data_IF_368947238706
#
_entry.id   IF_368947238706
#
_cell.length_a   1.000
_cell.length_b   1.000
_cell.length_c   1.000
_cell.angle_alpha   90.00
_cell.angle_beta   90.00
_cell.angle_gamma   90.00
#
_symmetry.space_group_name_H-M   'P 1'
#
loop_
_entity.id
_entity.type
_entity.pdbx_description
1 polymer ?
#
# COMPACT_ATOMS: atom_id res chain seq x y z
N UNK A 1 37.90 -9.48 -35.23
CA UNK A 1 38.13 -9.73 -33.35
C UNK A 1 36.85 -9.04 -32.92
N UNK A 2 35.71 -9.46 -32.53
CA UNK A 2 35.02 -8.94 -31.49
C UNK A 2 33.62 -8.29 -31.64
N UNK A 3 32.87 -8.92 -32.60
CA UNK A 3 31.50 -8.81 -31.78
C UNK A 3 31.03 -8.86 -30.51
N UNK A 4 30.81 -8.15 -29.49
CA UNK A 4 29.74 -8.31 -28.23
C UNK A 4 29.55 -7.04 -27.19
N UNK A 5 28.84 -6.49 -27.84
CA UNK A 5 28.35 -5.33 -27.44
C UNK A 5 27.16 -5.10 -27.76
N UNK A 6 26.23 -6.10 -28.69
CA UNK A 6 24.90 -5.63 -28.91
C UNK A 6 23.89 -6.69 -28.44
N UNK A 7 24.63 -7.21 -27.77
CA UNK A 7 23.76 -9.08 -26.91
C UNK A 7 23.47 -8.20 -25.54
N UNK A 8 23.69 -7.14 -24.98
CA UNK A 8 23.43 -7.04 -23.36
C UNK A 8 21.97 -5.36 -23.48
N UNK A 9 21.88 -4.99 -24.62
CA UNK A 9 20.58 -3.53 -24.34
C UNK A 9 19.70 -5.01 -25.13
N UNK A 10 19.31 -6.03 -25.75
CA UNK A 10 18.83 -7.23 -25.69
C UNK A 10 17.80 -7.89 -24.75
N UNK A 11 18.45 -8.07 -23.52
CA UNK A 11 18.09 -8.59 -22.13
C UNK A 11 17.28 -7.97 -21.55
N UNK A 12 17.10 -6.55 -21.31
CA UNK A 12 16.76 -5.24 -20.55
C UNK A 12 15.22 -4.99 -20.85
N UNK A 13 14.92 -5.59 -21.84
CA UNK A 13 13.08 -5.47 -21.98
C UNK A 13 12.35 -6.59 -22.32
N UNK A 14 12.35 -7.71 -21.64
CA UNK A 14 11.58 -8.59 -21.80
C UNK A 14 10.70 -7.83 -20.52
N UNK A 15 9.23 -7.45 -20.86
CA UNK A 15 8.74 -6.91 -20.40
C UNK A 15 7.75 -7.46 -19.42
N UNK A 16 8.11 -7.51 -17.96
CA UNK A 16 8.10 -8.65 -17.00
C UNK A 16 6.40 -8.69 -16.97
N UNK A 17 5.60 -9.73 -17.13
CA UNK A 17 4.27 -9.72 -17.15
C UNK A 17 3.28 -9.11 -16.28
N UNK A 18 2.50 -8.98 -16.14
CA UNK A 18 1.43 -8.42 -15.02
C UNK A 18 1.72 -9.11 -13.74
N UNK A 19 1.29 -10.48 -13.89
CA UNK A 19 1.10 -11.62 -13.25
C UNK A 19 2.57 -11.14 -12.24
N UNK A 20 3.90 -11.31 -13.35
CA UNK A 20 5.71 -11.15 -12.45
C UNK A 20 5.61 -10.18 -11.54
N UNK A 21 4.80 -8.70 -11.94
CA UNK A 21 4.86 -7.99 -10.97
C UNK A 21 3.86 -8.12 -9.77
N UNK A 22 2.89 -8.47 -10.07
CA UNK A 22 1.89 -8.84 -9.09
C UNK A 22 2.66 -9.67 -7.73
N UNK A 23 2.99 -10.65 -8.61
CA UNK A 23 3.94 -11.97 -7.43
C UNK A 23 5.51 -11.11 -6.92
N UNK A 24 5.85 -10.32 -7.57
CA UNK A 24 7.32 -9.37 -7.00
C UNK A 24 6.53 -8.79 -5.85
N UNK A 25 4.99 -8.12 -6.27
CA UNK A 25 4.93 -7.23 -5.02
C UNK A 25 4.26 -8.07 -3.95
N UNK A 26 3.99 -9.00 -3.84
CA UNK A 26 3.34 -10.05 -3.09
C UNK A 26 4.53 -10.60 -2.40
N UNK A 27 5.89 -10.75 -2.58
CA UNK A 27 7.15 -11.28 -2.08
C UNK A 27 7.26 -9.88 -1.74
N UNK A 28 7.59 -8.94 -1.82
CA UNK A 28 8.12 -7.45 -1.19
C UNK A 28 6.89 -7.67 0.35
N UNK A 29 5.80 -7.53 0.33
CA UNK A 29 5.13 -7.41 1.02
C UNK A 29 5.14 -8.29 2.44
N UNK A 30 5.50 -9.39 1.50
CA UNK A 30 5.49 -10.39 2.79
C UNK A 30 7.01 -10.70 3.58
N UNK A 31 7.90 -10.17 2.84
CA UNK A 31 9.20 -9.42 3.30
C UNK A 31 9.18 -8.37 4.85
N UNK A 32 8.52 -7.17 4.04
CA UNK A 32 8.26 -6.95 5.24
C UNK A 32 6.92 -6.43 6.10
N UNK A 33 6.36 -7.80 6.38
CA UNK A 33 5.85 -8.23 7.25
C UNK A 33 6.79 -9.16 8.24
N UNK A 34 7.35 -10.04 7.78
CA UNK A 34 8.80 -10.62 8.25
C UNK A 34 9.75 -9.34 9.03
N UNK A 35 9.74 -8.53 8.44
CA UNK A 35 10.69 -7.84 9.33
C UNK A 35 10.35 -6.85 10.07
N UNK A 36 8.51 -6.25 10.18
CA UNK A 36 8.08 -5.77 11.39
C UNK A 36 7.56 -6.49 12.59
N UNK A 37 7.86 -8.12 12.40
CA UNK A 37 7.75 -9.36 13.66
C UNK A 37 9.07 -9.00 14.26
N UNK A 38 10.08 -8.60 13.59
CA UNK A 38 11.44 -8.29 14.79
C UNK A 38 11.39 -7.99 16.03
N UNK A 39 11.69 -8.64 16.67
CA UNK A 39 11.83 -7.78 18.21
C UNK A 39 12.51 -6.83 18.25
N UNK A 40 13.78 -6.63 17.83
CA UNK A 40 15.16 -5.49 17.73
C UNK A 40 14.82 -4.69 16.97
N UNK A 41 13.60 -4.00 16.01
CA UNK A 41 13.78 -3.15 15.22
C UNK A 41 13.42 -2.03 15.98
N UNK A 42 13.54 -0.96 16.00
CA UNK A 42 13.55 0.67 16.24
C UNK A 42 12.00 1.42 16.27
N UNK A 43 11.61 1.70 16.94
CA UNK A 43 10.26 2.56 16.50
C UNK A 43 10.26 3.24 15.23
N UNK A 44 11.26 3.34 14.91
CA UNK A 44 11.60 4.94 13.41
C UNK A 44 11.46 3.74 12.61
N UNK A 45 12.54 2.29 12.64
CA UNK A 45 12.38 1.81 11.87
C UNK A 45 10.97 1.31 11.50
N UNK A 46 10.50 0.43 12.56
CA UNK A 46 9.20 0.40 12.45
C UNK A 46 8.06 0.92 11.76
N UNK A 47 8.23 2.19 12.11
CA UNK A 47 7.58 3.67 11.07
C UNK A 47 7.80 3.32 9.93
N UNK A 48 8.50 3.06 9.36
CA UNK A 48 9.05 3.44 7.94
C UNK A 48 8.59 2.32 7.16
N UNK A 49 9.02 1.02 7.47
CA UNK A 49 8.67 -0.12 7.28
C UNK A 49 7.17 0.13 7.04
N UNK A 50 6.20 -0.18 8.10
CA UNK A 50 5.09 -0.18 8.00
C UNK A 50 4.66 1.23 7.03
N UNK A 51 5.02 2.31 6.73
CA UNK A 51 4.66 3.25 5.82
C UNK A 51 4.78 2.54 4.49
N UNK A 52 5.92 1.50 4.11
CA UNK A 52 6.44 1.10 2.81
C UNK A 52 5.68 0.45 2.65
N UNK A 53 5.39 -0.83 3.65
CA UNK A 53 4.60 -1.92 3.66
C UNK A 53 2.96 -1.61 3.04
N UNK A 54 2.33 -0.26 3.64
CA UNK A 54 1.55 0.62 3.04
C UNK A 54 1.61 0.91 1.95
N UNK A 55 2.36 1.61 1.54
CA UNK A 55 3.18 1.69 -0.28
C UNK A 55 2.23 1.04 -1.07
N UNK A 56 3.04 -0.59 -1.18
CA UNK A 56 3.34 -2.07 -1.86
C UNK A 56 1.29 -2.31 -1.67
N UNK A 57 1.41 -2.88 -0.53
CA UNK A 57 -0.28 -3.01 -0.16
C UNK A 57 -1.04 -2.27 -1.25
N UNK A 58 -0.82 -0.89 -1.17
CA UNK A 58 -2.12 -0.11 -2.52
C UNK A 58 -1.57 0.02 -3.76
N UNK A 59 -0.30 -0.21 -4.23
CA UNK A 59 0.14 -0.58 -5.28
C UNK A 59 -0.47 -1.91 -5.79
N UNK A 60 -0.11 -3.00 -4.90
CA UNK A 60 -0.64 -4.40 -5.01
C UNK A 60 -2.15 -4.23 -5.50
N UNK A 61 -2.81 -3.86 -4.52
CA UNK A 61 -4.44 -3.14 -5.02
C UNK A 61 -5.03 -2.61 -6.23
N UNK A 62 -4.14 -1.72 -6.33
CA UNK A 62 -4.34 -0.70 -7.79
C UNK A 62 -4.10 -2.01 -8.75
N UNK A 63 -2.84 -2.34 -9.13
CA UNK A 63 -2.54 -3.93 -10.15
C UNK A 63 -4.00 -4.64 -9.93
N UNK A 64 -4.49 -5.13 -8.88
CA UNK A 64 -5.58 -6.11 -9.11
C UNK A 64 -6.71 -5.57 -9.52
N UNK A 65 -7.25 -4.08 -8.73
CA UNK A 65 -8.23 -3.99 -9.43
C UNK A 65 -8.26 -3.56 -10.72
N UNK A 66 -7.32 -2.65 -11.10
CA UNK A 66 -7.22 -2.65 -13.04
C UNK A 66 -7.20 -3.85 -13.88
N UNK A 67 -7.75 -5.34 -13.21
CA UNK A 67 -8.15 -6.19 -13.85
C UNK A 67 -9.74 -6.25 -14.18
N UNK A 68 -10.16 -5.16 -13.52
CA UNK A 68 -11.76 -5.05 -13.61
C UNK A 68 -12.06 -3.80 -14.35
N UNK A 69 -12.44 -3.67 -15.84
CA UNK A 69 -13.23 -3.02 -15.81
C UNK A 69 -14.65 -2.72 -15.55
N UNK A 70 -14.53 -1.36 -14.81
CA UNK A 70 -15.57 -1.04 -13.87
C UNK A 70 -16.45 -2.36 -12.89
N UNK A 71 -16.08 -2.83 -11.77
CA UNK A 71 -17.56 -3.02 -11.09
C UNK A 71 -16.88 -3.09 -9.58
N UNK A 72 -17.79 -2.84 -8.50
CA UNK A 72 -17.60 -3.11 -7.10
C UNK A 72 -16.25 -2.87 -6.46
N UNK A 73 -15.51 -1.98 -6.50
CA UNK A 73 -15.36 -1.19 -4.92
C UNK A 73 -16.98 -0.42 -4.89
N UNK A 74 -17.57 -0.98 -4.47
CA UNK A 74 -19.03 -0.01 -3.88
C UNK A 74 -17.96 0.23 -2.57
N UNK A 75 -18.33 1.82 -2.45
CA UNK A 75 -17.08 3.01 -1.72
C UNK A 75 -17.18 2.35 -0.49
N UNK A 76 -16.74 0.85 0.14
CA UNK A 76 -16.13 1.12 1.54
C UNK A 76 -15.18 2.39 1.84
N UNK A 77 -16.35 3.32 2.20
CA UNK A 77 -15.75 4.69 2.58
C UNK A 77 -15.02 4.27 4.16
N UNK A 78 -14.55 4.60 5.13
CA UNK A 78 -13.39 4.38 5.96
C UNK A 78 -15.05 4.68 7.36
N UNK A 79 -16.01 5.15 6.86
CA UNK A 79 -16.70 5.78 7.87
C UNK A 79 -17.82 3.87 7.65
N UNK A 80 -17.82 3.06 6.76
CA UNK A 80 -18.65 1.94 6.49
C UNK A 80 -17.51 0.61 7.23
N UNK A 81 -16.50 0.64 7.42
CA UNK A 81 -15.08 -0.04 7.88
C UNK A 81 -15.52 0.31 9.72
N UNK A 82 -15.82 1.70 9.82
CA UNK A 82 -16.09 1.90 10.94
C UNK A 82 -17.38 1.57 11.94
N UNK A 83 -18.30 1.01 10.50
CA UNK A 83 -19.70 0.33 11.47
C UNK A 83 -19.46 -0.87 11.36
N UNK A 84 -18.69 -1.53 11.29
CA UNK A 84 -18.18 -3.04 11.63
C UNK A 84 -17.20 -2.86 13.03
N UNK A 85 -17.26 -1.76 13.41
CA UNK A 85 -16.42 -1.92 15.00
C UNK A 85 -17.38 -1.82 15.91
N UNK A 86 -16.67 -2.30 17.17
CA UNK A 86 -17.44 -1.58 18.63
C UNK A 86 -17.77 -0.52 18.69
N UNK A 87 -18.88 -0.64 19.07
CA UNK A 87 -19.65 0.87 18.83
C UNK A 87 -18.87 1.96 19.67
N UNK A 88 -18.09 1.59 20.91
CA UNK A 88 -16.76 2.52 22.07
C UNK A 88 -15.87 3.36 20.66
N UNK A 89 -15.38 2.06 19.57
CA UNK A 89 -13.88 2.08 19.15
C UNK A 89 -14.82 3.51 17.59
N UNK A 90 -15.70 3.39 17.56
CA UNK A 90 -16.37 3.83 16.79
C UNK A 90 -16.67 5.37 16.98
N UNK A 91 -17.33 5.42 18.14
CA UNK A 91 -17.55 7.02 18.90
C UNK A 91 -16.18 7.78 18.93
N UNK A 92 -15.15 6.89 19.23
CA UNK A 92 -13.93 7.90 19.63
C UNK A 92 -12.92 8.04 18.33
N UNK A 93 -12.87 7.17 17.14
CA UNK A 93 -12.57 7.37 15.87
C UNK A 93 -13.37 9.06 15.47
N UNK A 94 -14.99 8.50 15.11
CA UNK A 94 -15.58 9.97 14.37
C UNK A 94 -15.43 10.97 15.53
N UNK A 95 -15.10 11.21 16.68
CA UNK A 95 -15.27 12.40 17.39
C UNK A 95 -13.17 12.71 16.87
N UNK A 96 -12.56 12.40 16.86
CA UNK A 96 -11.01 12.07 16.89
C UNK A 96 -11.20 12.86 15.44
N UNK A 97 -11.70 11.91 14.45
CA UNK A 97 -11.85 12.47 12.74
C UNK A 97 -12.40 14.33 12.73
N UNK A 98 -13.87 14.60 13.42
CA UNK A 98 -14.40 15.79 13.49
C UNK A 98 -13.55 16.18 14.30
N UNK A 99 -12.42 16.19 15.20
CA UNK A 99 -11.74 17.15 15.79
C UNK A 99 -10.77 17.72 14.77
N UNK A 100 -9.98 16.87 13.98
CA UNK A 100 -9.02 16.71 12.69
C UNK A 100 -9.49 17.86 11.62
N UNK A 101 -10.77 17.49 11.07
CA UNK A 101 -11.19 17.95 10.28
C UNK A 101 -11.79 19.66 10.11
N UNK A 102 -12.35 19.62 11.51
CA UNK A 102 -12.10 21.44 12.14
C UNK A 102 -10.94 21.84 12.41
N UNK A 103 -9.42 20.89 12.98
CA UNK A 103 -8.50 22.15 12.89
C UNK A 103 -7.63 21.89 11.18
N UNK A 104 -8.34 21.26 9.97
CA UNK A 104 -7.60 21.65 9.23
C UNK A 104 -8.42 22.73 8.63
N UNK A 105 -9.79 22.90 8.58
CA UNK A 105 -10.67 23.97 8.21
C UNK A 105 -10.09 25.26 8.73
N UNK A 106 -9.73 25.43 9.94
CA UNK A 106 -9.25 26.73 10.44
C UNK A 106 -7.73 27.12 10.20
N UNK A 107 -6.76 26.06 9.24
CA UNK A 107 -5.80 26.44 8.76
C UNK A 107 -5.26 26.75 7.01
N UNK A 108 -7.28 27.20 6.55
CA UNK A 108 -7.05 27.62 5.60
C UNK A 108 -7.46 29.05 5.24
N UNK A 109 -7.40 29.90 6.24
CA UNK A 109 -7.91 31.53 6.39
C UNK A 109 -6.67 32.12 6.65
#
# INVERSE_FOLDING_TARGET
MNNKNEGKKDQIKKLLSREDLILMEREIINELRKMLKDPDLTLTERLRTASVLAYHVNTLNKMVTQNGDKEQFEEQNLGDYVRGVEPRIATRFRRDFRVWKRRLSYKKS
#
